data_IF_884978312489
#
_entry.id   IF_884978312489
#
_cell.length_a   1.000
_cell.length_b   1.000
_cell.length_c   1.000
_cell.angle_alpha   90.00
_cell.angle_beta   90.00
_cell.angle_gamma   90.00
#
_symmetry.space_group_name_H-M   'P 1'
#
loop_
_entity.id
_entity.type
_entity.pdbx_description
1 polymer ?
#
# COMPACT_ATOMS: atom_id res chain seq x y z
N UNK A 1 6.41 6.25 23.12
CA UNK A 1 5.24 6.32 23.01
C UNK A 1 4.96 5.53 21.62
N UNK A 2 4.59 4.70 21.17
CA UNK A 2 4.70 3.74 20.33
C UNK A 2 3.63 4.56 18.83
N UNK A 3 4.23 4.56 18.06
CA UNK A 3 3.02 5.49 16.83
C UNK A 3 2.09 4.31 16.17
N UNK A 4 0.93 4.90 16.45
CA UNK A 4 -0.44 3.98 15.74
C UNK A 4 0.25 3.58 14.41
N UNK A 5 0.62 2.54 13.89
CA UNK A 5 0.26 2.44 12.72
C UNK A 5 -1.05 2.35 11.98
N UNK A 6 -1.22 2.94 10.51
CA UNK A 6 -1.93 3.14 9.33
C UNK A 6 -2.57 1.54 8.96
N UNK A 7 -1.76 0.52 8.58
CA UNK A 7 -1.76 -0.57 8.22
C UNK A 7 -0.98 -1.80 8.60
N UNK A 8 -0.69 -2.99 8.27
CA UNK A 8 0.55 -4.19 8.80
C UNK A 8 0.52 -5.18 7.25
N UNK A 9 1.50 -5.33 7.08
CA UNK A 9 2.03 -6.07 5.91
C UNK A 9 1.75 -7.63 6.31
N UNK A 10 0.80 -8.35 6.01
CA UNK A 10 0.05 -10.01 6.26
C UNK A 10 1.16 -10.63 5.75
N UNK A 11 2.03 -11.68 6.74
CA UNK A 11 3.19 -12.04 6.12
C UNK A 11 2.81 -13.82 6.22
N UNK A 12 1.75 -14.18 5.70
CA UNK A 12 0.84 -15.43 5.36
C UNK A 12 -0.09 -15.39 4.10
N UNK A 13 -0.38 -13.98 3.87
CA UNK A 13 -0.93 -13.49 2.26
C UNK A 13 0.43 -12.57 1.58
N UNK A 14 0.66 -13.12 0.88
CA UNK A 14 2.22 -13.08 0.14
C UNK A 14 2.06 -13.70 -1.49
N UNK A 15 2.71 -12.76 -2.27
CA UNK A 15 2.50 -13.12 -3.87
C UNK A 15 4.39 -13.10 -3.94
N UNK A 16 4.71 -13.93 -4.79
CA UNK A 16 5.89 -13.65 -5.43
C UNK A 16 5.95 -13.17 -6.86
N UNK A 17 6.71 -11.75 -6.98
CA UNK A 17 6.31 -11.18 -8.30
C UNK A 17 8.34 -10.76 -8.53
N UNK A 18 8.71 -10.75 -9.48
CA UNK A 18 10.60 -11.16 -10.02
C UNK A 18 11.06 -11.12 -9.36
N UNK A 19 11.45 -12.49 -8.12
CA UNK A 19 12.00 -12.59 -7.08
C UNK A 19 11.73 -11.74 -5.78
N UNK A 20 10.70 -10.92 -5.79
CA UNK A 20 10.27 -10.13 -4.94
C UNK A 20 9.18 -10.72 -4.16
N UNK A 21 9.34 -10.90 -2.89
CA UNK A 21 8.13 -10.93 -1.74
C UNK A 21 7.29 -10.38 -1.84
N UNK A 22 6.02 -9.64 -2.10
CA UNK A 22 4.86 -8.74 -1.83
C UNK A 22 3.89 -9.15 -1.19
N UNK A 23 3.86 -7.87 0.05
CA UNK A 23 2.73 -8.22 1.10
C UNK A 23 1.70 -8.25 1.12
N UNK A 24 0.12 -8.85 1.02
CA UNK A 24 -1.17 -7.37 1.12
C UNK A 24 -1.37 -6.81 2.49
N UNK A 25 -1.84 -5.72 2.40
CA UNK A 25 -2.09 -4.61 3.28
C UNK A 25 -2.93 -5.15 4.14
N UNK A 26 -3.31 -4.61 4.98
CA UNK A 26 -4.44 -5.03 5.93
C UNK A 26 -4.70 -3.30 6.42
N UNK A 27 -5.85 -2.56 7.08
CA UNK A 27 -6.23 -1.56 7.49
C UNK A 27 -5.97 -1.81 9.26
N UNK A 28 -5.32 -1.11 10.42
CA UNK A 28 -5.26 -0.84 11.55
C UNK A 28 -6.08 0.11 12.09
N UNK A 29 -6.54 1.21 11.21
CA UNK A 29 -7.09 2.46 11.45
C UNK A 29 -7.92 2.70 10.27
N UNK A 30 -9.24 3.83 10.47
CA UNK A 30 -9.68 3.75 9.68
C UNK A 30 -9.54 5.47 8.71
N UNK A 31 -9.37 5.65 7.69
CA UNK A 31 -8.68 6.93 7.06
C UNK A 31 -9.56 7.39 6.18
N UNK A 32 -10.41 8.45 5.80
CA UNK A 32 -10.52 8.27 4.48
C UNK A 32 -11.98 7.39 4.47
N UNK A 33 -11.92 6.77 3.21
CA UNK A 33 -13.01 5.71 2.96
C UNK A 33 -12.84 4.50 3.23
N UNK A 34 -11.72 4.23 3.89
CA UNK A 34 -10.92 3.05 4.27
C UNK A 34 -11.00 2.99 6.14
N UNK A 35 -11.93 1.35 6.15
CA UNK A 35 -12.02 1.07 7.52
C UNK A 35 -11.08 -0.10 8.15
N UNK A 36 -11.17 0.18 9.07
CA UNK A 36 -10.34 -0.89 9.76
C UNK A 36 -10.55 -2.01 9.23
N UNK A 37 -9.51 -3.15 9.34
CA UNK A 37 -9.82 -4.46 8.85
C UNK A 37 -9.19 -4.96 7.56
N UNK A 38 -10.07 -3.38 6.68
CA UNK A 38 -9.84 -3.40 5.28
C UNK A 38 -8.92 -4.18 4.61
N UNK A 39 -8.77 -5.08 3.90
CA UNK A 39 -7.62 -5.33 2.84
C UNK A 39 -7.09 -4.72 2.05
N UNK A 40 -6.24 -4.36 1.03
CA UNK A 40 -5.85 -3.39 0.33
C UNK A 40 -5.02 -4.44 -0.78
N UNK A 41 -4.29 -3.63 -1.47
CA UNK A 41 -3.31 -4.46 -2.44
C UNK A 41 -2.24 -5.39 -1.56
N UNK A 42 -1.01 -5.28 -2.55
CA UNK A 42 0.45 -6.00 -2.12
C UNK A 42 1.22 -4.96 -2.69
N UNK A 43 2.40 -4.28 -1.12
CA UNK A 43 3.46 -4.13 -1.08
C UNK A 43 4.55 -4.49 -1.15
N UNK A 44 5.72 -4.43 -1.39
CA UNK A 44 6.60 -4.90 -1.07
C UNK A 44 7.26 -4.70 0.37
N UNK A 45 7.23 -3.30 0.86
CA UNK A 45 7.43 -2.77 1.91
C UNK A 45 6.86 -1.96 2.76
N UNK A 46 7.02 -1.36 3.86
CA UNK A 46 6.46 0.14 4.12
C UNK A 46 6.84 1.20 3.94
N UNK A 47 8.31 1.05 2.74
CA UNK A 47 8.88 1.92 2.22
C UNK A 47 7.98 2.63 0.88
N UNK A 48 6.97 1.53 0.54
CA UNK A 48 6.48 1.60 -0.70
C UNK A 48 5.13 2.34 -0.60
N UNK A 49 3.90 2.69 0.54
CA UNK A 49 2.91 3.07 1.00
C UNK A 49 3.30 3.48 2.14
N UNK A 50 2.79 4.70 2.19
CA UNK A 50 3.38 6.13 3.65
C UNK A 50 2.51 5.39 4.55
N UNK A 51 2.51 5.12 5.77
CA UNK A 51 1.93 5.25 7.18
C UNK A 51 0.71 6.69 7.36
N UNK A 52 1.22 7.50 7.27
CA UNK A 52 0.57 8.45 7.29
C UNK A 52 -0.09 8.87 6.08
N UNK A 53 -1.26 10.04 5.96
CA UNK A 53 -2.43 9.90 5.38
C UNK A 53 -2.76 8.96 4.77
N UNK A 54 -4.31 9.45 3.65
CA UNK A 54 -5.21 8.49 3.32
C UNK A 54 -4.76 7.82 1.89
N UNK A 55 -3.60 7.80 1.78
CA UNK A 55 -2.94 6.67 0.70
C UNK A 55 -3.28 4.93 0.94
N UNK A 56 -3.85 5.02 -0.53
CA UNK A 56 -4.05 2.95 -0.19
C UNK A 56 -4.02 2.82 -1.53
N UNK A 57 -3.62 1.52 -1.37
CA UNK A 57 -3.56 0.59 -2.63
C UNK A 57 -4.58 -0.24 -2.23
N UNK A 58 -5.66 -0.36 -3.40
CA UNK A 58 -7.16 -1.36 -3.49
C UNK A 58 -6.73 -2.62 -4.48
N UNK A 59 -7.50 -3.45 -4.15
CA UNK A 59 -7.51 -4.66 -5.03
C UNK A 59 -6.38 -5.49 -4.80
N UNK A 60 -5.95 -6.00 -6.26
CA UNK A 60 -4.81 -6.63 -6.47
C UNK A 60 -3.71 -6.15 -7.24
N UNK A 61 -3.90 -4.48 -6.72
CA UNK A 61 -2.70 -3.59 -7.36
C UNK A 61 -1.03 -3.88 -6.54
N UNK A 62 -0.29 -3.92 -7.32
CA UNK A 62 1.20 -4.14 -6.64
C UNK A 62 1.78 -2.59 -6.45
N UNK A 63 2.58 -2.67 -5.40
CA UNK A 63 3.77 -1.34 -5.15
C UNK A 63 4.77 -1.93 -4.59
N UNK A 64 5.88 -2.02 -5.68
CA UNK A 64 7.85 -2.45 -5.46
C UNK A 64 8.73 -1.86 -5.41
N UNK A 65 9.84 -1.83 -5.42
CA UNK A 65 11.07 -1.36 -5.87
C UNK A 65 11.08 -0.02 -5.15
N UNK A 66 11.34 0.65 -5.82
CA UNK A 66 11.74 2.17 -5.46
C UNK A 66 10.39 2.61 -5.21
N UNK A 67 9.35 2.48 -5.46
CA UNK A 67 7.97 3.32 -5.80
C UNK A 67 7.72 3.76 -4.45
N UNK A 68 7.08 4.68 -4.30
CA UNK A 68 6.35 5.26 -3.20
C UNK A 68 5.12 5.74 -3.25
N UNK A 69 3.87 5.80 -2.48
CA UNK A 69 3.07 6.07 -2.68
C UNK A 69 2.46 7.23 -1.34
N UNK A 70 1.66 8.52 -1.40
CA UNK A 70 1.73 8.51 0.03
C UNK A 70 0.69 9.88 -0.12
N UNK A 71 0.16 10.82 0.27
CA UNK A 71 -0.98 11.68 0.41
C UNK A 71 -2.24 11.38 0.69
N UNK A 72 -3.20 11.54 -0.45
CA UNK A 72 -4.41 11.01 -0.99
C UNK A 72 -4.57 10.22 -2.24
N UNK A 73 -3.50 9.12 -2.53
CA UNK A 73 -3.12 8.81 -3.79
C UNK A 73 -3.99 7.42 -3.68
N UNK A 74 -4.49 7.42 -4.49
CA UNK A 74 -5.21 5.93 -4.87
C UNK A 74 -4.68 4.78 -5.70
N UNK A 75 -4.39 3.57 -5.25
CA UNK A 75 -3.89 2.85 -6.07
C UNK A 75 -4.91 1.33 -6.49
N UNK A 76 -5.23 1.48 -7.99
CA UNK A 76 -6.75 0.74 -8.14
C UNK A 76 -6.71 -0.73 -8.79
N UNK A 77 -7.00 -1.49 -8.54
CA UNK A 77 -7.63 -2.89 -9.44
C UNK A 77 -5.88 -3.51 -9.90
N UNK A 78 -5.69 -3.84 -10.16
CA UNK A 78 -4.57 -4.52 -11.23
C UNK A 78 -3.39 -3.33 -11.31
N UNK A 79 -3.32 -2.95 -10.74
CA UNK A 79 -2.07 -1.21 -11.16
C UNK A 79 -0.60 -2.16 -10.47
N UNK A 80 0.16 -1.41 -11.59
CA UNK A 80 1.51 -1.68 -11.17
C UNK A 80 2.68 -0.69 -11.14
N UNK A 81 3.04 -0.36 -9.70
CA UNK A 81 3.68 1.02 -9.30
C UNK A 81 4.88 0.27 -9.09
N UNK A 82 6.17 0.72 -9.70
CA UNK A 82 7.16 0.01 -9.50
C UNK A 82 8.26 0.95 -10.35
N UNK A 83 9.69 0.97 -10.18
CA UNK A 83 11.12 1.37 -10.51
C UNK A 83 10.64 2.80 -9.92
N UNK A 84 11.28 4.01 -10.09
CA UNK A 84 11.48 5.13 -9.61
C UNK A 84 10.03 6.21 -9.17
N UNK A 85 9.14 5.48 -8.83
CA UNK A 85 7.40 6.22 -9.52
C UNK A 85 7.71 6.71 -8.14
N UNK A 86 6.95 8.42 -7.76
CA UNK A 86 5.94 8.77 -6.53
C UNK A 86 4.72 9.41 -7.36
N UNK A 87 3.38 8.65 -6.48
CA UNK A 87 2.39 9.02 -6.83
C UNK A 87 1.94 9.44 -5.40
N UNK A 88 1.56 10.70 -5.50
CA UNK A 88 1.05 11.86 -3.99
C UNK A 88 0.36 12.33 -4.09
N UNK A 89 -0.14 13.23 -3.63
CA UNK A 89 -1.49 13.99 -3.63
C UNK A 89 -2.54 13.39 -3.85
N UNK A 90 -3.50 13.73 -4.53
CA UNK A 90 -4.73 13.70 -5.00
C UNK A 90 -4.80 12.22 -6.47
N UNK A 91 -3.63 11.83 -6.76
CA UNK A 91 -3.68 11.20 -7.77
C UNK A 91 -4.36 9.50 -7.90
N UNK A 92 -5.06 9.26 -8.95
CA UNK A 92 -5.75 8.13 -8.91
C UNK A 92 -4.81 7.05 -10.42
N UNK A 93 -4.25 6.12 -10.05
CA UNK A 93 -3.84 5.34 -10.77
C UNK A 93 -4.78 3.70 -11.09
#
# INVERSE_FOLDING_TARGET
MTQTKKYELLKDDTKEYLGRTLYRIKALASFGVVTAGTLGGYIESEKNLDQSGNAWVYGNARVFGNARVSGDAKIHRNAWVYGNAEVFGNARV
#
